data_IF_852764463286
#
_entry.id   IF_852764463286
#
_cell.length_a   1.000
_cell.length_b   1.000
_cell.length_c   1.000
_cell.angle_alpha   90.00
_cell.angle_beta   90.00
_cell.angle_gamma   90.00
#
_symmetry.space_group_name_H-M   'P 1'
#
loop_
_entity.id
_entity.type
_entity.pdbx_description
1 polymer ?
#
# COMPACT_ATOMS: atom_id res chain seq x y z
N UNK A 1 -4.13 -12.09 -21.57
CA UNK A 1 -3.65 -12.99 -19.90
C UNK A 1 -4.95 -12.91 -18.82
N UNK A 2 -5.39 -12.43 -18.20
CA UNK A 2 -6.47 -12.17 -17.23
C UNK A 2 -7.44 -13.37 -17.45
N UNK A 3 -8.41 -13.47 -18.33
CA UNK A 3 -9.06 -14.16 -19.05
C UNK A 3 -8.39 -16.03 -18.88
N UNK A 4 -7.34 -15.93 -19.63
CA UNK A 4 -7.14 -17.49 -19.41
C UNK A 4 -6.55 -18.01 -18.19
N UNK A 5 -5.96 -16.94 -17.25
CA UNK A 5 -5.40 -17.41 -15.71
C UNK A 5 -6.82 -17.54 -14.71
N UNK A 6 -8.35 -16.66 -15.06
CA UNK A 6 -9.13 -17.10 -14.43
C UNK A 6 -9.55 -18.27 -14.84
N UNK A 7 -9.55 -18.89 -16.13
CA UNK A 7 -10.50 -20.26 -16.30
C UNK A 7 -9.35 -20.97 -16.34
N UNK A 8 -7.78 -21.08 -15.88
CA UNK A 8 -6.97 -22.22 -15.95
C UNK A 8 -7.65 -22.09 -14.12
N UNK A 9 -6.99 -21.04 -12.95
CA UNK A 9 -7.61 -21.18 -11.51
C UNK A 9 -9.04 -22.03 -11.25
N UNK A 10 -10.00 -21.52 -12.32
CA UNK A 10 -11.26 -22.07 -12.08
C UNK A 10 -11.23 -23.50 -12.69
N UNK A 11 -10.55 -23.90 -13.68
CA UNK A 11 -10.77 -25.27 -14.10
C UNK A 11 -10.06 -26.10 -12.60
N UNK A 12 -8.64 -25.99 -12.43
CA UNK A 12 -7.56 -26.33 -11.39
C UNK A 12 -8.90 -26.54 -10.18
N UNK A 13 -9.43 -25.68 -9.62
CA UNK A 13 -10.32 -25.42 -8.25
C UNK A 13 -11.08 -26.50 -8.24
N UNK A 14 -12.12 -26.70 -9.54
CA UNK A 14 -13.05 -27.25 -9.78
C UNK A 14 -12.86 -29.14 -9.77
N UNK A 15 -11.31 -28.65 -10.69
CA UNK A 15 -11.52 -30.62 -11.01
C UNK A 15 -11.22 -31.31 -9.33
N UNK A 16 -10.31 -30.10 -7.96
CA UNK A 16 -9.69 -30.77 -6.94
C UNK A 16 -10.53 -30.78 -6.31
N UNK A 17 -11.75 -30.12 -6.20
CA UNK A 17 -13.03 -30.27 -5.39
C UNK A 17 -13.87 -31.66 -5.89
N UNK A 18 -14.10 -31.50 -6.84
CA UNK A 18 -14.70 -33.26 -7.12
C UNK A 18 -14.06 -34.45 -6.93
N UNK A 19 -12.42 -34.23 -7.18
CA UNK A 19 -11.57 -35.36 -6.73
C UNK A 19 -11.69 -35.35 -5.09
N UNK A 20 -12.40 -34.07 -4.15
CA UNK A 20 -12.20 -34.43 -2.87
C UNK A 20 -13.52 -34.79 -2.19
N UNK A 21 -14.76 -34.15 -2.86
CA UNK A 21 -15.58 -34.87 -3.01
C UNK A 21 -16.30 -36.60 -3.18
N UNK A 22 -15.52 -36.88 -4.26
CA UNK A 22 -15.32 -38.17 -4.51
C UNK A 22 -14.54 -39.30 -3.17
N UNK A 23 -13.68 -38.60 -2.56
CA UNK A 23 -13.14 -39.17 -1.87
C UNK A 23 -13.50 -38.95 -0.40
N UNK A 24 -14.73 -38.20 0.01
CA UNK A 24 -14.97 -38.26 1.35
C UNK A 24 -14.09 -36.78 1.67
N UNK A 25 -14.22 -36.27 1.84
CA UNK A 25 -12.76 -34.96 1.96
C UNK A 25 -13.19 -33.37 1.83
N UNK A 26 -12.99 -32.56 2.35
CA UNK A 26 -13.37 -31.08 2.20
C UNK A 26 -12.02 -30.93 1.92
N UNK A 27 -11.74 -29.75 1.09
CA UNK A 27 -11.02 -29.21 0.89
C UNK A 27 -11.08 -27.86 0.33
N UNK A 28 -10.29 -26.65 1.04
CA UNK A 28 -9.89 -25.81 0.52
C UNK A 28 -9.28 -24.96 -0.47
N UNK A 29 -9.28 -24.51 -1.27
CA UNK A 29 -8.53 -23.54 -2.10
C UNK A 29 -8.04 -22.22 -1.78
N UNK A 30 -7.13 -21.62 -1.56
CA UNK A 30 -6.75 -20.52 -1.55
C UNK A 30 -5.85 -19.91 -1.75
N UNK A 31 -5.70 -18.86 -2.64
CA UNK A 31 -5.14 -18.04 -4.33
C UNK A 31 -3.81 -17.52 -3.32
N UNK A 32 -2.43 -17.46 -3.05
CA UNK A 32 -1.56 -16.70 -2.47
C UNK A 32 -1.28 -15.31 -3.54
N UNK A 33 -1.53 -14.49 -3.43
CA UNK A 33 -1.55 -13.27 -4.50
C UNK A 33 -0.69 -12.05 -4.20
N UNK A 34 0.53 -11.45 -5.09
CA UNK A 34 0.43 -10.44 -4.70
C UNK A 34 -0.44 -9.39 -4.40
N UNK A 35 -0.25 -7.85 -4.13
CA UNK A 35 -1.91 -7.10 -4.22
C UNK A 35 -1.77 -6.80 -5.76
N UNK A 36 -3.24 -6.24 -6.07
CA UNK A 36 -3.11 -5.41 -7.25
C UNK A 36 -2.14 -4.49 -7.73
N UNK A 37 -2.18 -3.17 -6.61
CA UNK A 37 -1.02 -2.18 -6.53
C UNK A 37 0.55 -3.01 -7.07
N UNK A 38 0.57 -3.83 -6.07
CA UNK A 38 2.13 -4.20 -6.80
C UNK A 38 2.41 -5.04 -8.29
N UNK A 39 1.16 -5.65 -8.68
CA UNK A 39 1.22 -6.21 -9.75
C UNK A 39 1.43 -5.34 -10.95
N UNK A 40 0.30 -3.93 -10.55
CA UNK A 40 0.16 -2.71 -11.13
C UNK A 40 1.90 -2.15 -11.68
N UNK A 41 2.23 -2.22 -10.34
CA UNK A 41 3.52 -1.49 -10.44
C UNK A 41 4.98 -2.17 -10.96
N UNK A 42 4.68 -3.79 -11.06
CA UNK A 42 5.88 -4.06 -11.65
C UNK A 42 5.10 -5.44 -13.03
N UNK A 43 4.39 -4.23 -13.61
CA UNK A 43 3.58 -4.95 -14.79
C UNK A 43 3.19 -6.68 -14.91
N UNK A 44 2.84 -7.08 -14.20
CA UNK A 44 2.13 -8.42 -14.13
C UNK A 44 0.81 -8.50 -14.06
N UNK A 45 0.13 -9.37 -14.49
CA UNK A 45 -1.47 -9.06 -14.94
C UNK A 45 -1.47 -10.90 -14.24
N UNK A 46 -2.47 -10.27 -13.24
CA UNK A 46 -3.49 -11.37 -12.23
C UNK A 46 -5.02 -11.10 -12.49
N UNK A 47 -5.66 -12.47 -12.63
CA UNK A 47 -7.27 -12.00 -12.53
C UNK A 47 -7.89 -11.01 -10.87
N UNK A 48 -6.99 -10.59 -10.01
CA UNK A 48 -7.58 -9.75 -9.30
C UNK A 48 -9.26 -9.89 -8.47
N UNK A 49 -9.63 -8.63 -9.26
CA UNK A 49 -11.06 -8.74 -8.90
C UNK A 49 -11.92 -9.90 -9.28
N UNK A 50 -11.33 -10.68 -10.73
CA UNK A 50 -11.94 -12.22 -10.64
C UNK A 50 -11.89 -13.38 -9.28
N UNK A 51 -10.70 -12.84 -8.69
CA UNK A 51 -10.86 -14.22 -7.58
C UNK A 51 -11.89 -13.87 -6.82
N UNK A 52 -12.49 -13.00 -6.15
CA UNK A 52 -13.88 -12.46 -5.58
C UNK A 52 -15.09 -13.68 -6.07
N UNK A 53 -14.87 -13.76 -7.42
CA UNK A 53 -15.94 -14.32 -8.16
C UNK A 53 -15.96 -15.94 -8.28
N UNK A 54 -14.79 -16.17 -8.74
CA UNK A 54 -14.29 -17.62 -8.83
C UNK A 54 -15.18 -18.89 -7.96
N UNK A 55 -16.02 -19.79 -8.60
CA UNK A 55 -16.67 -20.52 -7.08
C UNK A 55 -16.01 -21.52 -6.84
N UNK A 56 -14.80 -22.02 -7.19
CA UNK A 56 -13.63 -22.50 -7.08
C UNK A 56 -12.99 -22.05 -5.24
N UNK A 57 -12.82 -20.92 -5.41
CA UNK A 57 -12.20 -20.57 -4.79
C UNK A 57 -12.45 -19.94 -3.14
N UNK A 58 -11.99 -19.84 -2.28
CA UNK A 58 -12.72 -19.78 -0.99
C UNK A 58 -12.10 -18.67 -0.10
N UNK A 59 -11.01 -18.20 -0.42
CA UNK A 59 -10.09 -17.53 -0.02
C UNK A 59 -8.72 -17.13 -0.77
N UNK A 60 -8.03 -15.97 0.09
CA UNK A 60 -6.26 -15.56 -0.65
C UNK A 60 -5.76 -15.71 0.25
N UNK A 61 -4.52 -15.31 0.14
CA UNK A 61 -3.22 -15.55 0.85
C UNK A 61 -2.77 -14.06 0.47
N UNK A 62 -2.97 -12.84 0.81
CA UNK A 62 -2.32 -11.69 0.48
C UNK A 62 -0.69 -11.60 0.49
N UNK A 63 -0.27 -11.65 -0.84
CA UNK A 63 1.56 -11.88 -0.45
C UNK A 63 2.30 -10.38 -0.49
N UNK A 64 1.33 -9.54 0.59
CA UNK A 64 2.50 -8.47 0.66
C UNK A 64 3.65 -8.56 1.64
N UNK A 65 4.84 -8.28 1.56
CA UNK A 65 6.29 -8.72 1.69
C UNK A 65 7.48 -7.98 1.49
N UNK A 66 8.31 -8.17 2.67
CA UNK A 66 9.36 -6.83 2.30
C UNK A 66 9.65 -6.68 0.76
N UNK A 67 9.67 -7.84 0.11
CA UNK A 67 10.43 -7.78 -1.70
C UNK A 67 9.09 -6.90 -2.46
N UNK A 68 8.16 -6.88 -2.36
CA UNK A 68 7.23 -5.97 -2.89
C UNK A 68 6.49 -4.84 -2.43
N UNK A 69 6.84 -4.40 -0.72
CA UNK A 69 6.17 -3.36 -0.43
C UNK A 69 7.33 -2.34 -0.74
N UNK A 70 8.70 -3.12 -0.46
CA UNK A 70 9.97 -1.54 -0.76
C UNK A 70 9.90 -1.51 -2.44
N UNK A 71 9.38 -1.24 -3.29
CA UNK A 71 9.22 -0.87 -4.32
C UNK A 71 9.26 0.43 -4.18
N UNK A 72 10.62 0.94 -4.63
CA UNK A 72 10.33 2.61 -4.80
C UNK A 72 9.42 3.54 -5.28
N UNK A 73 8.82 4.55 -4.37
CA UNK A 73 7.88 5.45 -5.10
C UNK A 73 8.27 6.74 -5.01
N UNK A 74 7.78 7.95 -6.06
CA UNK A 74 7.78 9.22 -5.93
C UNK A 74 6.72 10.13 -5.08
N UNK A 75 6.91 11.09 -3.87
CA UNK A 75 6.07 11.96 -3.44
C UNK A 75 7.27 12.92 -2.97
N UNK A 76 6.40 14.47 -3.03
CA UNK A 76 7.05 15.35 -2.86
C UNK A 76 8.52 15.55 -3.12
N UNK A 77 8.58 14.89 -4.51
CA UNK A 77 9.98 14.62 -5.60
C UNK A 77 10.64 13.71 -5.35
N UNK A 78 10.64 12.96 -4.38
CA UNK A 78 11.59 11.90 -3.42
C UNK A 78 11.56 11.06 -4.04
N UNK A 79 12.08 10.03 -4.82
CA UNK A 79 11.98 8.55 -4.74
C UNK A 79 12.86 8.26 -3.82
N UNK A 80 11.90 6.94 -3.47
CA UNK A 80 12.48 6.70 -2.13
C UNK A 80 11.37 5.37 -1.81
N UNK A 81 12.20 4.28 -0.56
CA UNK A 81 11.07 2.51 -0.65
C UNK A 81 10.52 3.65 0.52
N UNK A 82 9.43 3.31 0.53
CA UNK A 82 8.41 3.70 1.81
C UNK A 82 7.58 2.21 2.33
N UNK A 83 8.40 1.24 3.04
CA UNK A 83 8.06 0.32 2.92
C UNK A 83 6.46 -0.53 3.87
N UNK A 84 6.00 0.83 5.07
CA UNK A 84 5.13 1.14 5.93
C UNK A 84 4.02 1.24 4.68
N UNK A 85 4.10 2.33 4.47
CA UNK A 85 3.41 3.19 3.66
C UNK A 85 2.66 2.71 2.39
N UNK A 86 3.39 1.62 1.74
CA UNK A 86 3.15 0.94 0.14
C UNK A 86 2.62 -0.56 0.96
N UNK A 87 3.10 -1.12 1.86
CA UNK A 87 2.60 -2.14 2.40
C UNK A 87 1.01 -1.82 3.19
N UNK A 88 1.17 -0.69 3.86
CA UNK A 88 -0.20 -0.40 4.38
C UNK A 88 -1.25 -0.16 3.03
N UNK A 89 -0.97 0.21 1.93
CA UNK A 89 -1.61 0.43 0.66
C UNK A 89 -2.47 -0.99 0.06
N UNK A 90 -0.72 -1.59 0.32
CA UNK A 90 -1.05 -3.11 -0.37
C UNK A 90 -2.04 -4.26 0.38
N UNK A 91 -2.14 -3.80 1.84
CA UNK A 91 -2.99 -4.89 2.35
C UNK A 91 -4.06 -4.23 2.40
N UNK A 92 -4.38 -2.96 1.91
CA UNK A 92 -5.68 -2.14 1.78
C UNK A 92 -6.59 -2.64 0.99
N UNK A 93 -5.98 -2.18 -0.18
CA UNK A 93 -6.41 -3.75 -1.98
C UNK A 93 -6.80 -4.58 -1.28
N UNK A 94 -5.95 -5.19 -0.88
CA UNK A 94 -6.15 -6.89 -0.50
C UNK A 94 -7.13 -7.14 0.48
N UNK A 95 -7.61 -6.39 1.03
CA UNK A 95 -9.22 -6.66 1.74
C UNK A 95 -10.39 -7.01 0.55
N UNK A 96 -10.27 -6.00 -0.22
CA UNK A 96 -11.28 -6.02 -0.95
C UNK A 96 -11.29 -7.55 -1.84
N UNK A 97 -10.14 -8.25 -2.01
CA UNK A 97 -10.34 -9.63 -2.63
C UNK A 97 -11.79 -10.85 -1.75
N UNK A 98 -12.02 -10.31 -0.49
CA UNK A 98 -13.04 -10.68 0.17
C UNK A 98 -13.42 -10.52 1.08
N UNK A 99 -13.92 -8.76 0.97
CA UNK A 99 -15.12 -8.00 1.79
C UNK A 99 -16.26 -8.59 1.34
N UNK A 100 -17.35 -8.52 2.32
CA UNK A 100 -18.72 -9.28 1.43
C UNK A 100 -18.86 -10.56 1.01
N UNK A 101 -18.18 -11.30 0.46
CA UNK A 101 -18.13 -12.34 -0.05
C UNK A 101 -17.91 -13.77 1.09
N UNK A 102 -17.79 -13.42 2.09
CA UNK A 102 -17.80 -14.71 2.70
C UNK A 102 -16.88 -15.80 3.15
N UNK A 103 -15.74 -15.29 2.02
CA UNK A 103 -14.28 -16.06 1.87
C UNK A 103 -13.28 -15.44 3.35
N UNK A 104 -12.19 -16.20 3.02
CA UNK A 104 -11.31 -15.87 4.20
C UNK A 104 -10.06 -15.36 3.21
N UNK A 105 -9.04 -14.17 4.08
CA UNK A 105 -8.54 -13.56 3.73
C UNK A 105 -7.40 -13.71 4.56
N UNK A 106 -5.82 -14.59 4.26
CA UNK A 106 -4.92 -14.21 5.30
C UNK A 106 -3.57 -13.26 4.86
N UNK A 107 -3.05 -12.53 5.63
CA UNK A 107 -2.18 -11.91 5.50
C UNK A 107 -0.78 -12.46 5.76
N UNK A 108 0.14 -12.35 4.73
CA UNK A 108 1.40 -13.19 4.70
C UNK A 108 2.17 -11.98 5.46
N UNK A 109 2.89 -13.00 6.78
CA UNK A 109 3.94 -12.57 7.62
C UNK A 109 5.49 -13.52 7.56
N UNK A 110 6.23 -13.47 6.20
CA UNK A 110 7.41 -13.82 6.10
C UNK A 110 8.60 -12.43 6.44
N UNK A 111 9.52 -12.63 7.21
CA UNK A 111 10.44 -12.05 7.99
C UNK A 111 11.82 -11.99 7.03
N UNK A 112 11.75 -12.38 5.91
CA UNK A 112 12.93 -12.56 4.63
C UNK A 112 11.98 -12.21 3.54
N UNK A 113 12.47 -12.22 2.40
CA UNK A 113 12.72 -11.76 0.92
C UNK A 113 13.38 -12.78 0.31
N UNK A 114 13.28 -12.94 -1.40
CA UNK A 114 13.98 -13.58 -1.94
C UNK A 114 15.00 -13.37 -2.01
N UNK A 115 15.58 -11.66 -2.11
CA UNK A 115 16.80 -11.31 -2.50
C UNK A 115 17.93 -11.33 -1.96
N UNK A 116 18.76 -12.53 -2.26
CA UNK A 116 19.75 -13.24 -1.43
C UNK A 116 21.01 -11.77 -0.84
N UNK A 117 21.26 -10.82 -1.58
CA UNK A 117 22.02 -9.74 -0.84
C UNK A 117 21.72 -9.11 0.46
N UNK A 118 20.55 -9.63 0.38
CA UNK A 118 20.23 -8.62 2.04
C UNK A 118 20.57 -8.89 3.26
N UNK A 119 20.19 -8.07 4.44
CA UNK A 119 20.96 -8.19 5.81
C UNK A 119 19.99 -8.93 6.57
N UNK A 120 20.37 -9.69 7.86
CA UNK A 120 19.72 -9.22 8.86
C UNK A 120 18.71 -8.14 9.27
N UNK A 121 19.84 -7.38 9.75
CA UNK A 121 18.88 -5.95 9.99
C UNK A 121 18.12 -5.41 9.24
N UNK A 122 18.33 -5.17 7.70
CA UNK A 122 17.38 -4.91 6.66
C UNK A 122 16.52 -5.76 6.70
N UNK A 123 16.20 -7.29 6.99
CA UNK A 123 14.94 -7.60 7.20
C UNK A 123 14.51 -7.88 8.26
N UNK A 124 14.66 -7.73 9.38
CA UNK A 124 13.91 -6.90 10.18
C UNK A 124 13.38 -5.42 10.68
N UNK A 125 14.53 -4.81 9.89
CA UNK A 125 13.30 -3.05 10.59
C UNK A 125 12.33 -3.58 9.08
N UNK A 126 12.36 -3.96 8.32
CA UNK A 126 11.18 -4.27 6.97
C UNK A 126 10.11 -4.84 7.55
N UNK A 127 10.28 -5.57 8.06
CA UNK A 127 9.37 -7.04 8.77
C UNK A 127 8.47 -6.36 9.53
N UNK A 128 9.01 -5.72 10.89
CA UNK A 128 8.65 -4.72 11.91
C UNK A 128 7.45 -3.41 11.01
N UNK A 129 7.93 -2.77 10.48
CA UNK A 129 6.98 -2.07 8.79
C UNK A 129 6.01 -2.92 8.57
N UNK A 130 5.89 -3.95 8.00
CA UNK A 130 4.91 -5.00 7.22
C UNK A 130 3.90 -5.10 7.86
N UNK A 131 4.73 -5.48 9.31
CA UNK A 131 3.71 -6.06 10.84
C UNK A 131 2.91 -4.87 11.34
N UNK A 132 3.56 -4.15 11.16
CA UNK A 132 2.44 -2.95 11.39
C UNK A 132 1.78 -2.32 10.57
N UNK A 133 2.25 -2.46 9.38
CA UNK A 133 1.48 -2.07 8.46
C UNK A 133 -0.11 -3.11 8.36
N UNK A 134 0.49 -4.25 8.61
CA UNK A 134 -0.89 -5.15 8.60
C UNK A 134 -1.95 -5.16 9.48
N UNK A 135 -1.20 -4.70 10.80
CA UNK A 135 -2.07 -4.48 12.01
C UNK A 135 -2.63 -3.71 11.81
N UNK A 136 -2.87 -2.22 11.03
CA UNK A 136 -3.42 -1.35 11.22
C UNK A 136 -4.52 -1.62 10.14
N UNK A 137 -5.02 -2.69 9.43
CA UNK A 137 -6.34 -3.33 9.12
C UNK A 137 -6.72 -4.19 10.02
N UNK A 138 -7.75 -3.58 10.74
CA UNK A 138 -8.53 -4.78 11.99
C UNK A 138 -9.80 -5.70 11.18
N UNK A 139 -9.98 -5.23 10.31
CA UNK A 139 -10.98 -6.46 9.73
C UNK A 139 -10.27 -7.73 9.08
N UNK A 140 -9.07 -7.74 9.51
CA UNK A 140 -8.19 -9.36 9.27
C UNK A 140 -7.37 -9.68 10.62
N UNK A 141 -7.92 -10.74 10.79
CA UNK A 141 -7.36 -11.48 12.21
C UNK A 141 -6.66 -12.64 11.69
N UNK A 142 -6.15 -13.15 10.61
CA UNK A 142 -5.69 -14.26 10.21
C UNK A 142 -4.29 -14.19 9.13
N UNK A 143 -3.72 -14.51 10.16
CA UNK A 143 -1.97 -14.38 9.27
C UNK A 143 -1.29 -15.96 9.17
N UNK A 144 -1.11 -15.86 7.43
CA UNK A 144 0.08 -16.51 6.91
C UNK A 144 1.26 -16.60 8.18
N UNK A 145 2.04 -16.89 9.52
CA UNK A 145 2.99 -17.08 9.57
C UNK A 145 4.33 -18.25 8.87
N UNK A 146 5.24 -17.58 8.89
CA UNK A 146 6.47 -18.87 8.38
C UNK A 146 6.31 -19.20 7.81
N UNK A 147 5.89 -19.16 6.33
CA UNK A 147 5.68 -20.04 5.04
C UNK A 147 6.69 -20.86 4.70
N UNK A 148 7.83 -20.51 5.06
CA UNK A 148 9.28 -21.62 4.68
C UNK A 148 9.72 -21.43 6.33
N UNK A 149 9.52 -22.30 7.39
CA UNK A 149 10.49 -21.94 7.92
C UNK A 149 12.05 -22.30 8.38
N UNK A 150 12.54 -23.17 7.16
CA UNK A 150 13.55 -23.43 6.92
C UNK A 150 14.38 -22.73 6.52
N UNK A 151 14.07 -21.52 5.34
CA UNK A 151 14.52 -20.41 4.98
C UNK A 151 14.67 -19.45 5.99
N UNK A 152 13.92 -19.12 7.38
CA UNK A 152 14.66 -18.27 8.79
C UNK A 152 15.21 -18.56 9.43
N UNK A 153 15.08 -19.67 10.04
CA UNK A 153 15.86 -21.22 10.99
C UNK A 153 17.33 -21.44 10.72
N UNK A 154 17.33 -21.72 9.11
CA UNK A 154 18.60 -22.78 9.33
C UNK A 154 19.14 -22.63 7.75
N UNK A 155 18.87 -20.86 7.24
CA UNK A 155 19.59 -20.33 6.45
C UNK A 155 20.49 -19.41 6.87
N UNK A 156 21.88 -19.49 6.28
CA UNK A 156 22.41 -18.44 6.57
C UNK A 156 22.33 -17.22 5.83
N UNK A 157 22.41 -15.79 5.90
CA UNK A 157 22.20 -13.89 5.92
C UNK A 157 23.09 -13.39 6.02
N UNK A 158 24.17 -12.31 5.50
CA UNK A 158 24.79 -11.10 6.34
C UNK A 158 24.12 -10.53 7.20
N UNK A 159 25.03 -10.58 7.92
CA UNK A 159 24.19 -9.97 9.08
C UNK A 159 23.57 -8.61 9.38
N UNK A 160 24.70 -7.82 8.87
CA UNK A 160 24.69 -6.11 8.82
C UNK A 160 25.48 -5.81 7.24
N UNK A 161 25.38 -4.91 6.64
CA UNK A 161 25.84 -4.03 5.60
C UNK A 161 27.23 -3.74 5.59
N UNK A 162 28.54 -4.08 4.62
CA UNK A 162 29.67 -3.91 4.86
C UNK A 162 30.13 -5.17 5.32
N UNK A 163 29.48 -6.08 5.61
CA UNK A 163 29.67 -7.12 6.26
C UNK A 163 29.27 -8.44 4.97
N UNK A 164 30.85 -9.29 5.27
CA UNK A 164 30.42 -10.06 4.77
C UNK A 164 30.24 -11.83 5.32
N UNK A 165 30.06 -11.46 7.03
CA UNK A 165 29.91 -12.68 7.75
C UNK A 165 28.62 -13.14 7.80
N UNK A 166 28.28 -14.37 7.62
CA UNK A 166 26.72 -15.06 7.49
C UNK A 166 26.73 -15.38 8.43
N UNK A 167 25.72 -15.31 9.03
CA UNK A 167 24.89 -16.05 10.48
C UNK A 167 23.55 -16.95 9.77
N UNK A 168 23.16 -17.39 10.92
CA UNK A 168 22.02 -17.99 11.16
C UNK A 168 21.15 -16.80 11.77
N UNK A 169 19.73 -16.74 11.55
CA UNK A 169 18.93 -15.92 12.67
C UNK A 169 19.59 -15.55 13.66
N UNK A 170 19.53 -13.90 13.87
CA UNK A 170 20.02 -13.42 15.34
C UNK A 170 19.04 -13.61 16.57
N UNK A 171 19.13 -14.24 17.68
CA UNK A 171 18.01 -14.63 18.59
C UNK A 171 17.17 -13.30 19.34
N UNK A 172 17.74 -12.03 19.15
CA UNK A 172 16.91 -11.17 19.57
C UNK A 172 15.65 -11.19 18.18
N UNK A 173 16.00 -10.95 17.09
CA UNK A 173 15.21 -10.84 16.01
C UNK A 173 14.00 -12.70 16.00
N UNK A 174 14.72 -13.81 16.24
CA UNK A 174 14.17 -14.67 16.60
C UNK A 174 13.53 -14.73 17.39
N UNK A 175 13.52 -14.36 18.92
CA UNK A 175 12.72 -13.84 20.09
C UNK A 175 11.73 -13.17 19.64
N UNK A 176 11.82 -11.98 19.06
CA UNK A 176 10.73 -10.68 18.15
C UNK A 176 10.11 -11.31 17.28
N UNK A 177 9.97 -12.62 16.45
CA UNK A 177 9.50 -12.95 15.42
C UNK A 177 8.65 -14.23 15.67
N UNK A 178 8.76 -14.72 16.70
CA UNK A 178 7.99 -16.12 17.66
C UNK A 178 7.16 -15.32 18.62
N UNK A 179 7.89 -14.39 19.21
CA UNK A 179 6.52 -13.45 20.07
C UNK A 179 5.62 -12.85 19.39
N UNK A 180 5.67 -12.09 18.07
CA UNK A 180 4.89 -11.76 17.03
C UNK A 180 3.75 -12.79 16.17
N UNK A 181 4.77 -13.63 16.19
CA UNK A 181 3.62 -15.07 15.55
C UNK A 181 2.89 -15.53 16.91
N UNK A 182 3.21 -15.26 18.09
CA UNK A 182 2.21 -16.04 19.52
C UNK A 182 0.88 -14.76 19.09
N UNK A 183 1.50 -13.69 19.35
CA UNK A 183 0.36 -12.11 19.46
C UNK A 183 -0.69 -12.44 18.05
N UNK A 184 0.01 -12.74 17.01
CA UNK A 184 -0.95 -12.92 15.94
C UNK A 184 -2.48 -13.55 16.30
N UNK A 185 -2.20 -14.20 16.90
CA UNK A 185 -2.96 -15.27 16.84
C UNK A 185 -4.34 -14.81 17.78
N UNK A 186 -4.12 -13.76 18.33
CA UNK A 186 -4.95 -13.19 19.27
C UNK A 186 -5.37 -11.69 18.71
N UNK A 187 -5.71 -11.88 17.33
CA UNK A 187 -6.05 -10.17 16.49
C UNK A 187 -7.48 -10.38 16.58
N UNK A 188 -8.22 -11.48 16.95
CA UNK A 188 -9.94 -11.22 16.54
C UNK A 188 -10.14 -10.86 17.82
N UNK A 189 -9.93 -9.47 18.31
CA UNK A 189 -10.78 -8.52 18.75
C UNK A 189 -11.87 -7.97 19.28
N UNK A 190 -12.97 -8.20 19.91
CA UNK A 190 -13.97 -7.90 19.84
C UNK A 190 -13.99 -6.10 20.18
N UNK A 191 -13.19 -5.64 20.66
CA UNK A 191 -12.91 -4.37 20.71
C UNK A 191 -11.86 -3.56 19.66
N UNK A 192 -12.34 -2.79 18.73
CA UNK A 192 -11.56 -1.80 17.70
C UNK A 192 -12.01 -0.49 17.87
N UNK A 193 -11.04 0.60 18.63
CA UNK A 193 -11.10 1.69 18.51
C UNK A 193 -10.02 2.30 18.00
N UNK A 194 -10.29 2.97 16.83
CA UNK A 194 -9.58 3.95 15.73
C UNK A 194 -9.22 5.11 16.90
N UNK A 195 -7.58 5.33 17.36
CA UNK A 195 -7.35 5.95 18.60
C UNK A 195 -7.85 7.60 17.64
N UNK A 196 -7.67 7.80 17.20
CA UNK A 196 -9.06 9.46 16.87
C UNK A 196 -9.59 8.68 15.34
N UNK A 197 -10.32 9.11 14.66
CA UNK A 197 -11.06 8.93 13.82
C UNK A 197 -11.02 10.10 13.02
N UNK A 198 -9.74 10.38 11.77
CA UNK A 198 -9.13 10.50 10.88
C UNK A 198 -10.47 10.30 9.43
N UNK A 199 -10.35 10.86 8.78
CA UNK A 199 -11.32 10.95 7.26
C UNK A 199 -10.36 9.39 7.12
N UNK A 200 -11.72 8.71 6.50
CA UNK A 200 -11.56 6.98 5.29
C UNK A 200 -11.54 7.85 3.90
N UNK A 201 -10.27 7.68 3.48
CA UNK A 201 -10.38 8.34 2.12
C UNK A 201 -10.24 7.14 1.57
N UNK A 202 -11.09 6.70 0.37
CA UNK A 202 -10.80 5.50 -0.87
C UNK A 202 -10.02 6.03 -1.67
N UNK A 203 -8.90 5.55 -2.74
CA UNK A 203 -8.51 5.54 -3.74
C UNK A 203 -8.63 4.67 -4.95
N UNK A 204 -9.72 4.60 -5.93
CA UNK A 204 -9.82 4.02 -6.50
C UNK A 204 -8.51 3.08 -7.79
N UNK A 205 -8.66 1.83 -7.57
CA UNK A 205 -7.87 1.05 -8.34
C UNK A 205 -8.91 0.40 -9.02
N UNK A 206 -8.52 -0.53 -10.35
CA UNK A 206 -9.30 -1.53 -11.40
C UNK A 206 -8.02 -2.39 -12.26
N UNK A 207 -8.25 -3.87 -12.57
CA UNK A 207 -7.28 -4.80 -12.76
C UNK A 207 -7.01 -4.19 -14.35
N UNK A 208 -7.85 -3.12 -14.71
CA UNK A 208 -7.43 -2.48 -15.90
C UNK A 208 -5.71 -1.71 -16.15
N UNK A 209 -5.77 -1.55 -14.75
CA UNK A 209 -4.60 -0.45 -14.23
C UNK A 209 -3.53 -1.24 -14.83
N UNK A 210 -3.80 -3.05 -14.44
CA UNK A 210 -2.63 -3.86 -15.17
C UNK A 210 -1.97 -4.38 -16.51
N UNK A 211 -3.46 -3.63 -17.03
CA UNK A 211 -3.19 -3.63 -18.91
C UNK A 211 -2.28 -2.34 -19.71
N UNK A 212 -2.51 -1.57 -19.03
CA UNK A 212 -1.83 0.25 -19.06
C UNK A 212 -0.56 -0.74 -19.59
N UNK A 213 0.08 -0.68 -20.28
CA UNK A 213 1.85 -1.44 -20.42
C UNK A 213 2.64 -1.04 -21.22
N UNK A 214 2.45 0.53 -22.21
CA UNK A 214 2.85 1.00 -23.05
C UNK A 214 2.82 2.41 -23.25
N UNK A 215 4.05 3.20 -23.55
CA UNK A 215 3.88 4.38 -23.43
C UNK A 215 4.63 4.95 -24.50
N UNK A 216 4.45 5.65 -25.40
CA UNK A 216 4.08 6.69 -26.44
C UNK A 216 5.66 6.67 -26.78
N UNK A 217 6.17 7.19 -25.42
CA UNK A 217 7.66 7.87 -25.50
C UNK A 217 8.90 6.68 -25.50
N UNK A 218 8.69 5.48 -25.31
CA UNK A 218 9.35 4.37 -25.19
C UNK A 218 9.81 3.83 -26.16
N UNK A 219 11.30 3.89 -26.31
CA UNK A 219 11.87 2.43 -27.39
C UNK A 219 11.90 1.41 -26.90
N UNK A 220 11.92 0.29 -27.77
CA UNK A 220 11.70 -0.83 -27.81
C UNK A 220 12.90 -1.70 -26.59
N UNK A 221 13.58 -0.61 -26.33
CA UNK A 221 14.81 -1.09 -25.84
C UNK A 221 15.40 -0.55 -24.05
N UNK A 222 14.08 0.00 -23.93
CA UNK A 222 13.83 0.86 -22.26
C UNK A 222 12.46 0.18 -21.66
N UNK A 223 12.61 -1.25 -21.96
CA UNK A 223 11.40 -2.29 -21.56
C UNK A 223 12.04 -2.94 -19.91
N UNK A 224 11.82 -2.50 -19.27
CA UNK A 224 11.93 -3.37 -17.99
C UNK A 224 11.68 -4.75 -18.18
N UNK A 225 13.40 -5.56 -17.95
CA UNK A 225 13.41 -7.14 -17.44
C UNK A 225 12.59 -7.35 -16.54
N UNK A 226 12.11 -8.45 -16.19
CA UNK A 226 11.40 -9.39 -15.13
C UNK A 226 12.13 -9.59 -13.98
N UNK A 227 13.26 -9.04 -13.95
CA UNK A 227 14.28 -8.89 -12.81
C UNK A 227 14.19 -7.50 -12.81
N UNK A 228 13.81 -7.08 -12.06
CA UNK A 228 13.62 -5.38 -11.75
C UNK A 228 15.41 -4.69 -11.99
N UNK A 229 15.27 -3.66 -12.11
CA UNK A 229 16.59 -2.61 -12.31
C UNK A 229 17.85 -2.97 -12.97
N UNK A 230 17.71 -2.89 -14.29
CA UNK A 230 18.54 -1.63 -15.33
C UNK A 230 18.76 -0.72 -15.86
N UNK A 231 17.78 -0.11 -15.72
CA UNK A 231 17.60 1.24 -16.71
C UNK A 231 17.14 2.77 -15.96
N UNK A 232 17.48 3.72 -15.73
CA UNK A 232 16.48 5.15 -14.95
C UNK A 232 15.35 5.26 -15.43
N UNK A 233 15.08 4.98 -17.13
CA UNK A 233 13.83 5.55 -17.43
C UNK A 233 12.40 4.62 -17.75
N UNK A 234 13.34 3.08 -17.45
CA UNK A 234 12.20 2.41 -17.37
C UNK A 234 11.91 2.17 -15.36
N UNK A 235 12.46 2.64 -14.84
CA UNK A 235 12.62 2.82 -13.06
C UNK A 235 11.02 3.87 -13.22
N UNK A 236 11.40 4.71 -14.15
CA UNK A 236 9.63 5.58 -13.83
C UNK A 236 8.43 4.99 -13.47
N UNK A 237 8.42 4.27 -14.69
CA UNK A 237 7.34 3.35 -14.90
C UNK A 237 7.07 2.52 -13.47
N UNK A 238 7.58 1.67 -12.95
CA UNK A 238 8.16 1.19 -11.49
C UNK A 238 7.91 2.19 -10.61
N UNK A 239 7.94 3.77 -10.55
CA UNK A 239 7.30 4.42 -9.22
C UNK A 239 5.90 4.62 -9.45
N UNK A 240 5.01 4.29 -10.29
CA UNK A 240 3.45 4.14 -10.69
C UNK A 240 3.38 5.29 -9.98
N UNK A 241 3.37 6.56 -9.74
CA UNK A 241 3.44 8.07 -9.26
C UNK A 241 2.18 8.74 -10.00
N UNK A 242 0.96 8.19 -10.78
CA UNK A 242 0.07 9.02 -10.91
C UNK A 242 -0.96 8.06 -9.93
N UNK A 243 -0.66 7.18 -9.02
CA UNK A 243 -1.34 5.84 -8.07
C UNK A 243 -0.97 7.22 -6.98
N UNK A 244 0.71 6.90 -6.33
CA UNK A 244 0.78 7.38 -5.24
C UNK A 244 0.81 8.84 -5.18
N UNK A 245 0.63 9.31 -6.09
CA UNK A 245 0.51 10.48 -6.33
C UNK A 245 -0.91 11.31 -5.24
N UNK A 246 -2.15 10.42 -5.88
CA UNK A 246 -3.44 10.34 -5.21
C UNK A 246 -3.54 9.67 -3.59
N UNK A 247 -2.83 9.02 -3.59
CA UNK A 247 -2.68 8.59 -1.94
C UNK A 247 -1.76 8.87 -1.41
N UNK A 248 -0.40 8.93 -0.88
CA UNK A 248 0.06 9.50 -0.64
C UNK A 248 0.23 10.77 0.34
N UNK A 249 -0.43 11.69 -0.56
CA UNK A 249 -0.62 13.02 0.46
C UNK A 249 -1.20 13.32 1.40
N UNK A 250 -3.08 12.59 1.23
CA UNK A 250 -3.55 12.27 2.24
C UNK A 250 -2.99 11.62 3.14
N UNK A 251 -2.61 10.35 2.87
CA UNK A 251 -2.01 9.48 3.53
C UNK A 251 -0.84 10.65 4.67
N UNK A 252 0.52 10.68 3.94
CA UNK A 252 1.34 11.64 4.73
C UNK A 252 0.33 13.00 5.78
N UNK A 253 -0.58 13.57 5.17
CA UNK A 253 -1.42 14.01 6.54
C UNK A 253 -2.52 13.71 7.22
N UNK A 254 -1.93 12.47 7.53
CA UNK A 254 -2.73 11.35 8.74
C UNK A 254 -3.89 11.00 8.43
N UNK A 255 -4.50 11.14 7.16
CA UNK A 255 -5.56 10.53 6.98
C UNK A 255 -5.74 9.30 6.64
N UNK A 256 -6.77 8.37 7.00
CA UNK A 256 -6.27 6.41 6.85
C UNK A 256 -6.80 6.42 5.66
N UNK A 257 -6.01 6.13 4.63
CA UNK A 257 -6.45 5.69 3.13
C UNK A 257 -6.48 4.36 2.91
N UNK A 258 -7.43 4.18 1.79
CA UNK A 258 -7.00 2.93 1.89
C UNK A 258 -7.25 2.70 0.16
N UNK A 259 -6.60 1.73 -0.80
CA UNK A 259 -7.03 1.59 -2.39
C UNK A 259 -8.27 0.72 -2.11
N UNK A 260 -9.53 0.76 -3.28
CA UNK A 260 -10.30 0.48 -3.24
C UNK A 260 -10.81 -0.52 -4.57
N UNK A 261 -11.34 -1.66 -4.56
CA UNK A 261 -11.31 -2.09 -6.26
C UNK A 261 -12.81 -1.55 -6.37
N UNK A 262 -12.89 -0.13 -6.90
CA UNK A 262 -13.81 -0.08 -8.42
C UNK A 262 -14.91 -1.27 -8.75
N UNK A 263 -14.32 -2.41 -9.57
CA UNK A 263 -14.83 -3.48 -10.08
C UNK A 263 -16.37 -4.11 -8.92
N UNK A 264 -15.27 -4.31 -7.72
CA UNK A 264 -16.17 -4.84 -6.74
C UNK A 264 -17.81 -3.64 -6.18
N UNK A 265 -17.48 -2.56 -6.79
CA UNK A 265 -18.87 -1.62 -6.69
C UNK A 265 -20.21 -2.51 -7.10
N UNK A 266 -20.09 -3.05 -8.45
CA UNK A 266 -20.92 -3.90 -9.46
C UNK A 266 -21.68 -4.81 -8.65
N UNK A 267 -20.48 -5.42 -7.46
CA UNK A 267 -21.21 -6.39 -6.43
C UNK A 267 -21.91 -6.07 -5.42
N UNK A 268 -21.21 -5.12 -4.93
CA UNK A 268 -21.81 -4.69 -3.43
C UNK A 268 -21.67 -3.50 -3.37
N UNK A 269 -22.57 -2.29 -3.78
CA UNK A 269 -21.84 -0.63 -3.60
C UNK A 269 -22.03 -0.41 -1.62
N UNK A 270 -22.26 -1.45 -1.00
CA UNK A 270 -22.64 -1.03 0.15
C UNK A 270 -20.96 -1.04 0.99
N UNK A 271 -19.63 -1.57 0.28
CA UNK A 271 -18.03 -1.36 0.41
C UNK A 271 -17.84 -0.03 0.46
N UNK A 272 -18.91 1.02 -0.10
CA UNK A 272 -18.77 2.40 -0.33
C UNK A 272 -18.88 3.45 0.84
N UNK A 273 -19.67 2.09 2.06
CA UNK A 273 -20.35 3.13 3.29
C UNK A 273 -18.89 3.28 4.11
N UNK A 274 -17.95 3.13 4.10
CA UNK A 274 -17.29 2.57 5.17
C UNK A 274 -15.75 4.00 4.97
N UNK A 275 -16.49 4.61 3.64
CA UNK A 275 -15.45 5.98 3.09
C UNK A 275 -16.29 7.15 2.89
N UNK A 276 -15.24 8.06 3.79
CA UNK A 276 -15.66 9.31 3.44
C UNK A 276 -16.00 9.85 2.23
N UNK A 277 -14.49 9.99 1.82
CA UNK A 277 -13.88 10.65 0.41
C UNK A 277 -13.84 9.42 -0.54
N UNK A 278 -13.97 9.52 -1.72
CA UNK A 278 -13.31 8.47 -2.91
C UNK A 278 -12.85 9.64 -4.22
N UNK A 279 -11.22 8.60 -4.48
CA UNK A 279 -11.17 9.70 -5.52
C UNK A 279 -10.48 8.63 -6.30
N UNK A 280 -11.18 9.16 -7.90
CA UNK A 280 -11.37 8.50 -8.91
C UNK A 280 -10.34 8.54 -9.98
N UNK A 281 -9.31 8.04 -10.76
CA UNK A 281 -8.67 9.09 -12.12
C UNK A 281 -9.08 7.69 -12.98
N UNK A 282 -9.08 7.94 -14.06
CA UNK A 282 -8.81 6.77 -15.57
C UNK A 282 -7.56 7.29 -15.93
N UNK A 283 -6.59 8.01 -15.69
CA UNK A 283 -5.53 8.48 -16.41
C UNK A 283 -4.11 7.03 -16.08
N UNK A 284 -4.88 5.69 -15.50
CA UNK A 284 -3.99 4.93 -14.85
C UNK A 284 -4.80 4.29 -15.17
N UNK A 285 -5.89 3.84 -15.49
CA UNK A 285 -6.79 2.75 -15.47
C UNK A 285 -8.49 2.95 -15.97
N UNK A 286 -8.77 2.14 -16.50
CA UNK A 286 -10.22 2.33 -17.48
C UNK A 286 -11.17 1.32 -16.83
N UNK A 287 -12.27 1.82 -16.74
CA UNK A 287 -13.68 1.04 -16.02
C UNK A 287 -14.41 0.21 -17.11
N UNK A 288 -14.68 -1.08 -16.48
CA UNK A 288 -14.13 -2.28 -17.95
C UNK A 288 -16.05 -1.88 -18.54
N UNK A 289 -17.03 -1.45 -17.50
CA UNK A 289 -18.60 -1.31 -18.19
C UNK A 289 -19.16 0.44 -17.31
N UNK A 290 -19.71 0.90 -18.08
CA UNK A 290 -20.68 2.21 -17.62
C UNK A 290 -20.71 2.14 -16.04
N UNK A 291 -21.60 1.12 -16.05
CA UNK A 291 -22.84 0.94 -14.99
C UNK A 291 -21.95 0.93 -13.87
N UNK A 292 -20.77 1.27 -14.08
CA UNK A 292 -20.02 1.48 -12.31
C UNK A 292 -20.19 3.17 -12.05
N UNK A 293 -20.35 4.08 -12.67
CA UNK A 293 -20.61 5.32 -13.27
C UNK A 293 -22.14 5.52 -12.66
N UNK A 294 -23.00 4.83 -12.53
CA UNK A 294 -24.32 4.95 -12.33
C UNK A 294 -24.38 4.43 -10.79
N UNK A 295 -23.59 3.14 -10.56
CA UNK A 295 -23.40 3.06 -9.09
C UNK A 295 -22.91 3.92 -8.23
N UNK A 296 -21.77 5.06 -8.77
CA UNK A 296 -21.13 5.97 -7.95
C UNK A 296 -21.27 6.88 -8.22
N UNK A 297 -22.62 7.84 -9.24
CA UNK A 297 -23.69 8.65 -8.88
C UNK A 297 -24.94 8.20 -8.25
N UNK A 298 -25.25 6.85 -7.74
CA UNK A 298 -26.41 6.44 -6.72
C UNK A 298 -25.47 6.75 -5.60
N UNK A 299 -24.17 6.13 -5.48
CA UNK A 299 -23.92 6.40 -3.66
C UNK A 299 -23.72 7.76 -3.28
N UNK A 300 -23.26 8.96 -4.20
CA UNK A 300 -22.61 10.50 -4.37
C UNK A 300 -24.06 10.62 -3.46
N UNK A 301 -25.46 10.22 -4.67
CA UNK A 301 -26.63 11.15 -4.27
C UNK A 301 -27.26 11.06 -3.26
N UNK A 302 -26.35 9.98 -2.48
CA UNK A 302 -26.99 8.89 -1.03
C UNK A 302 -26.35 9.77 -0.21
N UNK A 303 -25.30 10.75 -0.24
CA UNK A 303 -24.55 11.02 0.53
C UNK A 303 -23.01 11.35 0.37
N UNK A 304 -22.76 10.47 -0.36
CA UNK A 304 -21.34 10.37 -0.88
C UNK A 304 -20.29 11.54 -1.49
N UNK A 305 -19.18 11.06 -1.38
CA UNK A 305 -18.07 12.26 -1.92
C UNK A 305 -17.25 11.71 -2.96
N UNK A 306 -17.23 12.56 -4.07
CA UNK A 306 -15.99 11.61 -4.96
C UNK A 306 -15.04 13.19 -5.90
N UNK A 307 -13.90 12.67 -5.46
CA UNK A 307 -13.00 13.45 -6.50
C UNK A 307 -12.60 12.98 -7.53
N UNK A 308 -12.84 13.26 -8.58
CA UNK A 308 -12.33 12.59 -9.87
C UNK A 308 -11.17 13.74 -10.69
N UNK A 309 -9.59 13.07 -10.87
CA UNK A 309 -8.77 13.61 -11.60
C UNK A 309 -7.97 12.58 -12.25
N UNK A 310 -8.20 14.27 -13.51
CA UNK A 310 -7.34 13.41 -14.55
C UNK A 310 -8.06 14.38 -16.20
N UNK A 311 -6.94 15.07 -16.87
CA UNK A 311 -6.73 16.12 -17.63
C UNK A 311 -7.25 14.93 -19.12
N UNK A 312 -7.42 13.95 -19.75
CA UNK A 312 -7.67 13.31 -20.46
C UNK A 312 -6.59 13.03 -21.12
N UNK A 313 -5.04 12.77 -20.39
CA UNK A 313 -3.63 13.06 -21.72
C UNK A 313 -3.58 11.39 -21.51
N UNK A 314 -3.96 10.46 -20.72
CA UNK A 314 -3.84 8.92 -21.25
C UNK A 314 -4.36 8.34 -22.33
N UNK A 315 -2.96 8.06 -23.39
CA UNK A 315 -3.07 7.79 -24.49
C UNK A 315 -4.24 6.12 -24.62
N UNK A 316 -4.53 5.61 -23.59
CA UNK A 316 -5.26 4.40 -23.15
C UNK A 316 -6.49 4.74 -23.25
N UNK A 317 -6.75 6.14 -23.35
CA UNK A 317 -8.29 6.88 -23.68
C UNK A 317 -8.87 6.69 -25.33
N UNK A 318 -7.87 6.18 -25.91
CA UNK A 318 -8.06 5.94 -27.52
C UNK A 318 -8.58 4.42 -27.85
N UNK A 319 -8.33 3.51 -26.90
CA UNK A 319 -8.17 2.59 -26.59
C UNK A 319 -9.99 2.06 -27.13
N UNK A 320 -9.96 0.89 -27.84
CA UNK A 320 -11.27 0.31 -28.31
C UNK A 320 -12.38 -0.06 -27.35
N UNK A 321 -13.38 0.23 -26.69
CA UNK A 321 -13.97 0.33 -25.40
C UNK A 321 -15.48 1.02 -25.66
N UNK A 322 -15.98 0.94 -24.15
CA UNK A 322 -17.79 1.05 -24.43
C UNK A 322 -17.60 2.74 -24.99
N UNK A 323 -16.90 3.50 -24.71
CA UNK A 323 -16.88 4.85 -24.29
C UNK A 323 -16.65 5.23 -25.88
N UNK A 324 -15.16 4.56 -26.18
CA UNK A 324 -14.75 5.29 -27.62
C UNK A 324 -15.98 5.36 -28.70
N UNK A 325 -15.63 6.47 -29.69
CA UNK A 325 -16.43 6.43 -30.60
C UNK A 325 -17.92 7.45 -29.97
N UNK A 326 -18.03 7.39 -28.21
CA UNK A 326 -19.40 8.21 -28.09
C UNK A 326 -18.55 9.20 -27.20
N UNK A 327 -17.75 9.01 -26.55
CA UNK A 327 -17.35 10.21 -25.57
C UNK A 327 -15.60 10.06 -25.82
N UNK A 328 -15.10 11.46 -25.51
CA UNK A 328 -13.59 11.43 -25.39
C UNK A 328 -12.88 10.81 -24.84
N UNK A 329 -13.22 10.35 -23.65
CA UNK A 329 -12.79 9.62 -22.49
C UNK A 329 -13.62 9.13 -21.59
N UNK A 330 -14.00 8.31 -20.55
CA UNK A 330 -14.74 7.43 -19.94
C UNK A 330 -14.95 8.59 -18.66
N UNK A 331 -14.38 9.07 -18.51
CA UNK A 331 -15.04 10.28 -17.51
C UNK A 331 -15.38 11.46 -17.95
N UNK A 332 -16.13 11.99 -19.28
CA UNK A 332 -17.01 12.21 -19.39
C UNK A 332 -18.52 11.79 -19.70
N UNK A 333 -18.55 10.65 -20.18
CA UNK A 333 -19.78 9.85 -19.23
C UNK A 333 -20.04 9.52 -17.75
N UNK A 334 -18.72 9.98 -17.28
CA UNK A 334 -18.88 9.63 -15.42
C UNK A 334 -19.67 11.40 -15.40
N UNK A 335 -18.66 12.58 -15.93
CA UNK A 335 -19.76 13.73 -15.39
C UNK A 335 -20.90 14.09 -15.71
N UNK A 336 -21.95 13.20 -17.22
CA UNK A 336 -22.74 12.88 -17.76
C UNK A 336 -23.96 12.27 -17.23
N UNK A 337 -23.15 11.55 -16.24
CA UNK A 337 -23.95 10.51 -14.92
C UNK A 337 -24.49 11.24 -13.81
N UNK A 338 -23.56 12.58 -13.90
CA UNK A 338 -23.61 13.23 -12.36
C UNK A 338 -23.84 14.36 -12.96
N UNK A 339 -24.35 14.93 -14.50
CA UNK A 339 -25.01 15.84 -14.58
C UNK A 339 -24.26 17.65 -14.17
N UNK A 340 -23.05 17.05 -14.68
CA UNK A 340 -21.73 18.09 -14.13
C UNK A 340 -20.99 18.37 -15.73
N UNK A 341 -20.20 19.59 -15.62
CA UNK A 341 -19.28 19.86 -16.66
C UNK A 341 -18.23 19.51 -16.42
N UNK A 342 -17.21 18.42 -16.91
CA UNK A 342 -16.02 18.10 -16.84
C UNK A 342 -15.39 19.05 -17.01
N UNK A 343 -15.20 20.11 -17.30
CA UNK A 343 -14.31 21.25 -17.44
C UNK A 343 -14.61 22.52 -16.04
N UNK A 344 -15.72 21.92 -15.62
CA UNK A 344 -16.11 22.73 -14.23
C UNK A 344 -15.06 21.90 -13.05
N UNK A 345 -14.23 22.94 -12.15
CA UNK A 345 -13.63 22.25 -11.56
C UNK A 345 -14.22 22.57 -9.87
N UNK A 346 -15.03 23.47 -9.79
CA UNK A 346 -16.24 23.56 -9.00
C UNK A 346 -16.33 22.29 -7.80
N UNK A 347 -16.95 22.91 -6.65
CA UNK A 347 -17.40 21.69 -5.66
C UNK A 347 -19.02 21.55 -6.02
N UNK A 348 -19.66 20.54 -6.85
CA UNK A 348 -20.66 20.42 -7.28
C UNK A 348 -21.45 19.52 -6.69
N UNK A 349 -22.53 19.96 -6.06
CA UNK A 349 -23.62 19.35 -5.10
C UNK A 349 -24.37 18.17 -6.00
N UNK A 350 -24.53 17.21 -6.05
CA UNK A 350 -25.37 15.93 -6.70
C UNK A 350 -26.06 15.06 -5.18
N UNK A 351 -27.22 15.44 -5.54
CA UNK A 351 -28.39 14.76 -4.37
C UNK A 351 -28.04 15.55 -3.00
N UNK A 352 -27.90 14.35 -2.44
CA UNK A 352 -26.79 14.29 -0.82
C UNK A 352 -25.68 14.49 -0.94
N UNK A 353 -24.78 14.79 -1.60
CA UNK A 353 -23.34 14.37 -1.99
C UNK A 353 -22.63 14.73 -2.58
N UNK A 354 -21.43 15.42 -3.02
CA UNK A 354 -20.81 16.26 -3.44
C UNK A 354 -19.97 15.72 -4.28
N UNK A 355 -19.58 16.35 -5.70
CA UNK A 355 -18.77 15.65 -6.70
C UNK A 355 -17.79 16.53 -7.35
N UNK A 356 -16.25 16.63 -7.28
CA UNK A 356 -15.31 17.65 -7.88
C UNK A 356 -14.78 17.16 -8.96
N UNK A 357 -14.46 17.55 -9.91
CA UNK A 357 -13.86 17.00 -11.22
C UNK A 357 -12.64 17.82 -11.15
N UNK A 358 -11.09 17.54 -11.26
CA UNK A 358 -9.92 18.41 -10.96
C UNK A 358 -9.05 17.78 -12.32
N UNK A 359 -9.13 19.02 -13.32
CA UNK A 359 -8.23 18.49 -14.80
C UNK A 359 -6.59 18.73 -14.51
N UNK A 360 -6.26 17.78 -13.86
CA UNK A 360 -4.57 17.44 -13.86
C UNK A 360 -3.99 15.83 -13.78
N UNK A 361 -3.16 15.74 -14.56
CA UNK A 361 -2.12 14.57 -14.19
C UNK A 361 -2.31 14.20 -12.82
N UNK A 362 -2.84 12.95 -12.24
CA UNK A 362 -2.14 12.59 -11.06
C UNK A 362 -0.88 12.82 -10.64
N UNK A 363 0.10 12.28 -11.53
CA UNK A 363 1.46 12.28 -11.31
C UNK A 363 2.49 13.57 -10.79
N UNK A 364 1.36 14.52 -11.21
CA UNK A 364 1.44 15.90 -10.47
C UNK A 364 1.46 16.03 -8.82
N UNK A 365 0.71 15.35 -8.21
CA UNK A 365 0.62 15.47 -6.68
C UNK A 365 1.82 14.78 -6.32
N UNK A 366 2.56 13.84 -7.12
CA UNK A 366 3.49 13.33 -6.23
C UNK A 366 5.36 14.22 -6.88
N UNK A 367 5.09 15.48 -7.16
CA UNK A 367 5.99 15.73 -8.03
C UNK A 367 7.02 16.86 -6.87
N UNK A 368 6.49 17.80 -5.78
CA UNK A 368 6.68 18.94 -5.18
C UNK A 368 5.68 18.52 -3.80
N UNK A 369 6.34 18.68 -2.36
CA UNK A 369 5.34 19.10 -1.63
C UNK A 369 4.55 20.31 -1.80
N UNK A 370 4.32 21.10 -2.31
CA UNK A 370 3.33 21.93 -2.69
C UNK A 370 2.23 21.46 -3.89
N UNK A 371 2.80 20.60 -4.84
CA UNK A 371 1.62 20.05 -5.47
C UNK A 371 1.04 18.58 -4.41
N UNK A 372 1.91 17.93 -3.79
CA UNK A 372 0.94 17.54 -2.98
C UNK A 372 0.18 18.51 -1.66
N UNK A 373 0.21 19.00 -1.66
CA UNK A 373 -0.12 19.85 -0.72
C UNK A 373 -2.07 20.49 -1.29
N UNK A 374 -1.93 20.75 -2.97
CA UNK A 374 -2.93 21.29 -3.70
C UNK A 374 -3.71 20.07 -3.45
N UNK A 375 -3.56 18.59 -3.39
CA UNK A 375 -4.13 17.97 -3.10
C UNK A 375 -5.31 17.30 -2.21
N UNK A 376 -3.76 17.96 -1.17
CA UNK A 376 -4.83 17.54 0.65
C UNK A 376 -5.66 19.05 1.00
N UNK A 377 -5.47 19.81 -0.12
CA UNK A 377 -6.72 20.96 -0.29
C UNK A 377 -7.92 21.10 -0.55
N UNK A 378 -7.63 20.17 -1.69
CA UNK A 378 -9.05 19.88 -2.65
C UNK A 378 -9.65 18.56 -1.59
N UNK A 379 -9.13 17.84 -1.08
CA UNK A 379 -9.86 17.04 -0.38
C UNK A 379 -10.30 17.52 0.77
N UNK A 380 -9.44 18.65 1.64
CA UNK A 380 -9.88 19.44 3.04
C UNK A 380 -11.24 19.76 1.88
N UNK A 381 -11.57 20.77 0.94
CA UNK A 381 -12.62 21.67 0.82
C UNK A 381 -13.89 20.35 0.54
N UNK A 382 -13.72 19.18 -0.04
CA UNK A 382 -14.60 18.12 -0.09
C UNK A 382 -15.33 17.94 1.37
N UNK A 383 -14.12 17.65 2.37
CA UNK A 383 -14.42 17.34 3.64
C UNK A 383 -14.91 18.46 4.62
N UNK A 384 -15.12 20.12 4.39
CA UNK A 384 -15.57 20.61 4.66
C UNK A 384 -17.05 20.49 4.08
N UNK A 385 -17.22 20.49 2.75
CA UNK A 385 -18.49 20.88 2.07
C UNK A 385 -19.24 19.86 2.56
N UNK A 386 -18.63 18.33 3.20
CA UNK A 386 -20.14 17.23 3.72
C UNK A 386 -20.32 18.11 5.06
N UNK A 387 -19.09 19.00 6.04
CA UNK A 387 -19.23 18.93 7.18
C UNK A 387 -18.39 18.23 7.94
N UNK A 388 -17.60 17.03 7.15
CA UNK A 388 -17.19 16.39 8.07
C UNK A 388 -15.57 16.91 8.46
N UNK A 389 -15.24 16.59 9.60
CA UNK A 389 -13.52 17.59 10.26
C UNK A 389 -12.34 16.71 9.89
N UNK A 390 -11.22 17.92 9.35
CA UNK A 390 -10.13 17.28 8.92
C UNK A 390 -9.03 17.23 10.16
N UNK A 391 -8.24 16.21 9.74
CA UNK A 391 -7.52 16.10 10.89
C UNK A 391 -6.07 16.25 10.85
N UNK A 392 -5.39 17.15 10.59
CA UNK A 392 -3.66 17.08 10.73
C UNK A 392 -3.22 16.16 11.72
N UNK A 393 -2.44 15.09 11.32
CA UNK A 393 -1.14 13.99 11.67
C UNK A 393 -0.14 13.93 10.57
N UNK A 394 0.72 13.00 11.42
CA UNK A 394 1.90 12.30 10.81
C UNK A 394 1.76 11.01 11.72
N UNK A 395 0.71 10.64 11.86
CA UNK A 395 0.37 8.98 12.48
C UNK A 395 -0.63 8.55 11.98
N UNK A 396 -0.59 7.64 11.95
CA UNK A 396 -1.92 6.46 11.82
C UNK A 396 -1.93 5.70 13.51
N UNK A 397 -3.01 4.68 13.59
CA UNK A 397 -3.34 3.99 14.83
C UNK A 397 -4.55 3.69 14.91
N UNK A 398 -4.73 2.37 15.51
CA UNK A 398 -5.66 1.72 15.89
C UNK A 398 -5.43 0.52 17.21
N UNK A 399 -6.64 0.54 17.75
CA UNK A 399 -6.60 -0.11 19.11
C UNK A 399 -7.11 -1.33 18.64
N UNK A 400 -6.67 -2.77 19.01
CA UNK A 400 -7.68 -4.16 19.09
C UNK A 400 -7.26 -4.70 20.25
N UNK A 401 -8.51 -4.50 21.22
CA UNK A 401 -8.88 -5.08 22.12
C UNK A 401 -7.45 -4.41 23.39
N UNK A 402 -6.42 -5.41 23.74
CA UNK A 402 -5.80 -4.67 24.69
C UNK A 402 -4.33 -3.97 23.81
N UNK A 403 -4.13 -3.97 22.57
CA UNK A 403 -3.46 -4.12 21.35
C UNK A 403 -3.24 -2.52 20.79
N UNK A 404 -2.61 -1.68 21.58
CA UNK A 404 -2.08 -0.53 20.29
C UNK A 404 -1.04 -0.51 19.33
N UNK A 405 -1.44 -0.15 18.16
CA UNK A 405 -0.73 -0.40 17.18
C UNK A 405 -0.50 1.07 16.62
N UNK A 406 -0.06 1.73 16.30
CA UNK A 406 0.73 3.07 15.85
C UNK A 406 2.06 2.97 14.87
N UNK A 407 1.91 3.52 13.71
CA UNK A 407 3.06 4.03 13.19
C UNK A 407 3.30 5.63 12.92
N UNK A 408 4.79 5.99 12.97
CA UNK A 408 4.69 7.69 12.48
C UNK A 408 5.16 7.80 11.11
N UNK A 409 4.23 8.43 10.00
CA UNK A 409 4.40 8.62 8.47
C UNK A 409 5.95 9.91 9.01
N UNK A 410 7.16 9.14 8.27
CA UNK A 410 7.67 10.19 8.07
C UNK A 410 7.67 10.81 6.42
N UNK A 411 6.91 12.02 6.18
CA UNK A 411 6.89 12.53 5.02
C UNK A 411 7.93 13.59 5.31
N UNK A 412 8.95 13.45 4.07
CA UNK A 412 10.24 14.28 3.77
C UNK A 412 10.90 15.09 4.87
N UNK A 413 10.14 15.18 6.14
CA UNK A 413 11.37 15.82 7.33
C UNK A 413 12.62 15.58 7.27
N UNK A 414 13.60 15.47 7.13
CA UNK A 414 14.94 14.99 7.47
C UNK A 414 15.18 14.52 8.85
N UNK A 415 15.30 13.73 9.17
CA UNK A 415 15.10 12.54 10.53
C UNK A 415 16.24 11.57 10.00
N UNK A 416 16.70 11.59 9.78
CA UNK A 416 18.18 10.62 9.88
C UNK A 416 18.62 11.50 11.17
N UNK A 417 19.09 10.89 12.01
CA UNK A 417 19.78 11.20 13.09
C UNK A 417 19.07 11.81 14.66
N UNK A 418 17.70 11.03 14.71
CA UNK A 418 17.86 11.75 16.31
C UNK A 418 17.53 10.52 17.45
N UNK A 419 17.86 9.25 17.03
CA UNK A 419 17.76 8.17 17.32
C UNK A 419 19.41 7.47 17.62
N UNK A 420 20.59 7.74 17.05
CA UNK A 420 21.97 7.80 17.48
C UNK A 420 22.30 8.88 18.81
N UNK A 421 21.62 9.49 19.36
CA UNK A 421 22.00 10.75 20.60
C UNK A 421 21.54 9.93 21.70
N UNK A 422 20.89 8.98 21.95
CA UNK A 422 20.63 8.41 23.53
C UNK A 422 21.25 7.20 23.70
N UNK A 423 22.15 7.19 23.60
CA UNK A 423 23.49 6.40 23.88
C UNK A 423 24.84 6.94 23.78
N UNK A 424 25.42 8.27 24.54
CA UNK A 424 26.24 8.35 25.19
C UNK A 424 26.73 9.01 25.91
N UNK A 425 26.67 7.91 27.11
CA UNK A 425 27.22 8.33 28.21
C UNK A 425 28.46 9.35 28.53
N UNK A 426 28.55 10.11 29.02
CA UNK A 426 30.08 11.06 29.22
C UNK A 426 30.87 9.92 30.04
N UNK A 427 31.94 9.70 28.67
CA UNK A 427 33.18 9.02 29.98
C UNK A 427 33.80 10.41 30.62
N UNK A 428 34.12 10.15 32.12
CA UNK A 428 35.01 11.43 32.67
C UNK A 428 36.01 11.50 31.84
N UNK A 429 36.54 12.90 31.76
CA UNK A 429 37.15 13.75 31.13
C UNK A 429 38.71 13.57 32.22
N UNK A 430 39.75 13.76 32.09
CA UNK A 430 41.23 13.67 32.39
C UNK A 430 40.64 15.32 32.99
N UNK A 431 41.40 15.99 34.09
CA UNK A 431 41.89 17.10 34.18
C UNK A 431 42.89 18.03 33.74
N UNK A 432 42.71 19.22 32.86
CA UNK A 432 43.49 19.89 32.07
C UNK A 432 44.55 20.86 33.08
N UNK A 433 45.46 20.90 32.76
CA UNK A 433 46.53 21.62 33.01
C UNK A 433 46.63 22.65 34.05
N UNK A 434 47.55 22.16 35.40
CA UNK A 434 48.29 23.61 35.62
C UNK A 434 49.81 23.64 35.38
N UNK A 435 50.60 24.65 35.39
CA UNK A 435 51.76 25.61 34.27
C UNK A 435 53.04 24.86 35.63
N UNK A 436 53.66 24.83 34.86
CA UNK A 436 55.37 24.98 35.26
C UNK A 436 55.61 24.67 36.96
N UNK A 437 57.20 24.40 36.36
CA UNK A 437 58.35 24.35 37.44
C UNK A 437 58.75 23.13 38.19
N UNK A 438 60.38 23.27 38.01
CA UNK A 438 60.86 21.84 38.91
C UNK A 438 60.74 20.71 38.18
N UNK A 439 61.97 19.56 37.54
CA UNK A 439 63.43 19.72 37.91
C UNK A 439 63.14 19.16 39.21
N UNK A 440 64.19 17.70 39.13
CA UNK A 440 64.41 16.76 40.08
C UNK A 440 64.46 16.75 41.60
N UNK A 441 64.71 15.27 42.26
CA UNK A 441 64.96 14.55 43.29
C UNK A 441 63.94 13.86 44.05
N UNK A 442 64.17 13.01 44.65
CA UNK A 442 64.13 11.77 45.10
C UNK A 442 63.27 10.50 44.65
N UNK A 443 64.11 9.63 44.58
CA UNK A 443 64.06 8.14 45.18
C UNK A 443 63.83 8.11 46.71
N UNK A 444 63.45 7.25 47.01
CA UNK A 444 63.53 6.58 48.67
C UNK A 444 62.20 7.37 49.80
N UNK A 445 61.16 6.26 50.50
CA UNK A 445 61.46 5.14 50.52
C UNK A 445 60.39 4.44 51.43
N UNK A 446 60.14 3.23 51.28
CA UNK A 446 59.41 2.85 52.76
C UNK A 446 60.06 3.11 53.43
N UNK A 447 58.85 3.98 54.12
CA UNK A 447 58.85 3.36 56.15
C UNK A 447 57.13 4.14 56.44
#
# INVERSE_FOLDING_TARGET
MQHLFSRALERIATRLRDESIQRGREVRFYIPTHSLLNYTQWQIVSPESRLRTLPGVQGAIAQVWTGTSRTANVYAGRRAERTLETAFLEYGIAQDLTRGTGRTLWFLHDPIEDHSGRTWDDYFDNYRRTVVASLLHPAISRYEVAPWPWRIFNREYRRREGSNQKSLVPPEYATTYLVVMNTLRDMDQPVIEPAASPLRIGVFLVDSAMFQRWFPSEDEQDRPHEDGLKDGESRALLDFSAFYGLALPPLFAGQFVVPVQLDAVLDNTSILDDYDILVLSYEFQKPLSPAVHYALAAWVGAGGTLLYVGDGADPYHETRAWWTGRYPTPAHHLAEAFTADIADEEIHRFGNGFVQFVQADPVHFSTSEEAAAELVGLLRGLADARGSQWRDGDWLSVQRGPYVIGATLSGGNGGHDRSRQLHRSPRPGSPGRADSHCAAERRRLAA
#
